data_IF_598736989630
#
_entry.id   IF_598736989630
#
_cell.length_a   1.000
_cell.length_b   1.000
_cell.length_c   1.000
_cell.angle_alpha   90.00
_cell.angle_beta   90.00
_cell.angle_gamma   90.00
#
_symmetry.space_group_name_H-M   'P 1'
#
loop_
_entity.id
_entity.type
_entity.pdbx_description
1 polymer ?
#
# COMPACT_ATOMS: atom_id res chain seq x y z
N UNK A 1 9.85 6.77 12.55
CA UNK A 1 10.15 6.98 11.32
C UNK A 1 9.24 6.35 10.52
N UNK A 2 8.77 7.84 9.56
CA UNK A 2 7.68 7.71 8.68
C UNK A 2 8.25 8.37 7.07
N UNK A 3 8.34 7.46 6.20
CA UNK A 3 8.59 7.78 5.06
C UNK A 3 7.60 8.80 4.30
N UNK A 4 8.23 9.33 3.39
CA UNK A 4 7.19 10.43 2.39
C UNK A 4 6.55 9.79 1.64
N UNK A 5 5.01 10.16 1.22
CA UNK A 5 3.71 9.51 0.58
C UNK A 5 3.50 8.82 1.97
N UNK A 6 3.58 8.74 2.72
CA UNK A 6 3.07 7.23 3.65
C UNK A 6 1.66 7.98 3.71
N UNK A 7 0.12 7.16 3.80
CA UNK A 7 -0.82 7.66 3.95
C UNK A 7 -1.24 6.31 4.44
N UNK A 8 -2.55 7.25 5.99
CA UNK A 8 -3.24 6.11 6.86
C UNK A 8 -4.92 6.24 5.83
N UNK A 9 -4.89 5.05 5.67
CA UNK A 9 -6.80 5.08 5.06
C UNK A 9 -7.51 4.83 6.82
N UNK A 10 -8.18 5.29 7.11
CA UNK A 10 -8.75 5.56 8.20
C UNK A 10 -10.10 5.40 8.15
N UNK A 11 -10.95 6.02 7.06
CA UNK A 11 -12.57 5.80 7.08
C UNK A 11 -13.10 4.66 5.46
N UNK A 12 -14.18 4.19 5.74
CA UNK A 12 -14.28 3.08 5.30
C UNK A 12 -16.02 3.91 4.54
N UNK A 13 -16.20 4.82 4.75
CA UNK A 13 -17.48 5.48 4.19
C UNK A 13 -18.58 5.56 5.41
N UNK A 14 -18.47 4.72 6.22
CA UNK A 14 -19.83 4.56 7.34
C UNK A 14 -18.59 4.71 8.75
N UNK A 15 -17.53 4.22 9.35
CA UNK A 15 -16.90 4.38 10.57
C UNK A 15 -15.48 4.57 9.86
N UNK A 16 -15.70 5.48 11.09
CA UNK A 16 -13.84 5.67 11.24
C UNK A 16 -13.01 4.73 12.38
N UNK A 17 -11.85 4.44 11.39
CA UNK A 17 -11.00 3.15 12.06
C UNK A 17 -9.56 3.86 12.47
N UNK A 18 -8.90 3.37 13.29
CA UNK A 18 -7.90 3.53 13.54
C UNK A 18 -6.16 2.60 13.06
N UNK A 19 -5.29 3.40 12.95
CA UNK A 19 -4.33 2.60 12.81
C UNK A 19 -3.25 3.03 14.11
N UNK A 20 -2.95 2.01 14.81
CA UNK A 20 -1.97 2.28 15.81
C UNK A 20 -0.75 1.92 15.74
N UNK A 21 0.26 2.74 15.72
CA UNK A 21 1.90 2.32 15.39
C UNK A 21 2.60 2.70 16.54
N UNK A 22 3.59 1.07 16.92
CA UNK A 22 4.51 1.42 18.31
C UNK A 22 5.34 2.00 18.10
N UNK A 23 6.35 1.95 19.37
CA UNK A 23 7.81 2.37 19.46
C UNK A 23 8.58 2.00 18.76
N UNK A 24 9.36 3.13 17.56
CA UNK A 24 10.72 2.42 17.31
C UNK A 24 9.87 1.97 16.36
N UNK A 25 9.06 2.35 15.28
CA UNK A 25 9.08 1.56 13.97
C UNK A 25 9.22 2.05 12.97
N UNK A 26 9.73 1.40 11.68
CA UNK A 26 10.58 2.43 10.56
C UNK A 26 9.34 2.14 9.51
N UNK A 27 8.72 3.67 9.21
CA UNK A 27 8.09 3.07 7.85
C UNK A 27 8.90 3.36 6.41
N UNK A 28 9.05 2.97 5.78
CA UNK A 28 9.32 3.15 4.12
C UNK A 28 8.52 4.24 3.42
N UNK A 29 8.66 4.71 2.53
CA UNK A 29 8.47 6.10 1.86
C UNK A 29 7.09 5.21 0.74
N UNK A 30 5.82 5.60 0.64
CA UNK A 30 4.76 5.31 -0.16
C UNK A 30 4.22 4.29 0.43
N UNK A 31 4.24 4.11 1.96
CA UNK A 31 3.23 3.11 2.69
C UNK A 31 1.46 3.48 3.14
N UNK A 32 1.05 2.74 2.43
CA UNK A 32 -0.03 2.62 2.75
C UNK A 32 -1.06 2.25 4.00
N UNK A 33 -1.28 2.36 4.89
CA UNK A 33 -1.95 1.33 6.50
C UNK A 33 -3.79 1.13 5.53
N UNK A 34 -4.14 0.31 5.83
CA UNK A 34 -5.77 0.70 5.64
C UNK A 34 -6.17 -0.37 7.34
N UNK A 35 -6.79 1.09 8.38
CA UNK A 35 -7.32 0.65 9.24
C UNK A 35 -8.74 -0.07 9.35
N UNK A 36 -8.76 -0.80 10.51
CA UNK A 36 -7.86 -0.86 11.56
C UNK A 36 -6.44 -1.45 11.73
N UNK A 37 -5.44 -1.25 11.54
CA UNK A 37 -4.25 -1.79 11.78
C UNK A 37 -3.26 -1.50 12.90
N UNK A 38 -2.56 -2.48 13.68
CA UNK A 38 -2.09 -2.15 14.50
C UNK A 38 -0.43 -2.54 14.18
N UNK A 39 0.69 -1.64 14.32
CA UNK A 39 1.83 -1.72 14.11
C UNK A 39 2.90 -1.92 15.30
N UNK A 40 3.21 -3.46 15.46
CA UNK A 40 4.15 -3.63 16.57
C UNK A 40 5.38 -2.91 16.64
N UNK A 41 5.74 -2.96 17.78
CA UNK A 41 7.01 -2.04 18.34
C UNK A 41 7.98 -2.76 17.44
N UNK A 42 8.87 -1.64 16.88
CA UNK A 42 10.39 -2.13 16.52
C UNK A 42 10.37 -2.90 15.04
N UNK A 43 9.31 -2.89 14.64
CA UNK A 43 8.99 -3.69 13.24
C UNK A 43 9.33 -2.52 12.19
N UNK A 44 9.32 -3.19 11.05
CA UNK A 44 10.07 -2.20 9.85
C UNK A 44 9.25 -2.65 8.63
N UNK A 45 8.69 -1.09 8.36
CA UNK A 45 7.68 -1.59 7.12
C UNK A 45 8.44 -1.25 5.98
N UNK A 46 8.55 -2.19 4.84
CA UNK A 46 9.06 -1.90 3.48
C UNK A 46 8.12 -0.57 2.88
N UNK A 47 8.97 -0.14 1.86
CA UNK A 47 8.73 1.17 0.83
C UNK A 47 7.78 1.01 -0.28
N UNK A 48 6.64 1.27 -0.47
CA UNK A 48 5.56 0.92 -1.28
C UNK A 48 4.73 -0.11 -0.84
N UNK A 49 4.33 0.03 0.36
CA UNK A 49 3.58 -1.88 1.01
C UNK A 49 2.44 -0.92 1.18
N UNK A 50 1.11 -1.68 1.22
CA UNK A 50 0.13 -1.40 1.77
C UNK A 50 -0.41 -2.56 2.88
N UNK A 51 -0.51 -1.72 3.84
CA UNK A 51 -0.59 -2.99 4.67
C UNK A 51 -2.13 -3.00 5.36
N UNK A 52 -2.22 -3.86 5.59
CA UNK A 52 -3.97 -4.25 6.11
C UNK A 52 -4.21 -5.44 7.10
N UNK A 53 -3.21 -6.00 7.54
CA UNK A 53 -3.19 -7.04 8.17
C UNK A 53 -2.14 -6.32 9.37
N UNK A 54 -2.33 -6.32 10.97
CA UNK A 54 -1.56 -6.06 12.10
C UNK A 54 0.04 -6.95 11.72
N UNK A 55 1.11 -6.22 12.45
CA UNK A 55 2.26 -6.45 12.08
C UNK A 55 2.51 -6.95 13.52
N UNK A 56 3.21 -8.13 13.90
CA UNK A 56 3.89 -8.20 14.91
C UNK A 56 5.33 -7.29 15.06
N UNK A 57 5.53 -7.61 16.52
CA UNK A 57 6.77 -6.50 17.13
C UNK A 57 7.80 -6.90 16.04
N UNK A 58 8.75 -6.18 16.25
CA UNK A 58 10.34 -6.62 15.19
C UNK A 58 10.16 -7.77 13.82
N UNK A 59 8.94 -7.07 13.60
CA UNK A 59 8.87 -8.03 11.90
C UNK A 59 9.01 -7.00 11.07
N UNK A 60 9.47 -7.55 9.88
CA UNK A 60 9.23 -7.01 8.40
C UNK A 60 8.39 -7.51 7.76
N UNK A 61 7.33 -6.07 7.57
CA UNK A 61 5.81 -5.83 6.94
C UNK A 61 6.16 -5.86 5.49
N UNK A 62 5.79 -6.69 4.48
CA UNK A 62 6.32 -5.88 2.87
C UNK A 62 4.97 -6.79 2.29
N UNK A 63 4.16 -5.94 1.41
CA UNK A 63 3.40 -6.30 0.75
C UNK A 63 3.52 -5.52 -0.63
N UNK A 64 3.85 -6.15 -1.34
CA UNK A 64 4.38 -5.63 -3.11
C UNK A 64 3.75 -6.53 -4.05
N UNK A 65 3.56 -5.95 -4.87
CA UNK A 65 3.45 -6.64 -6.64
C UNK A 65 4.43 -6.74 -7.70
N UNK A 66 5.08 -7.88 -7.29
CA UNK A 66 5.44 -7.93 -8.78
C UNK A 66 5.43 -7.32 -10.27
N UNK A 67 6.51 -6.26 -10.65
CA UNK A 67 6.19 -5.70 -11.47
C UNK A 67 5.68 -6.45 -12.84
N UNK A 68 4.84 -6.75 -13.47
CA UNK A 68 4.65 -7.24 -14.83
C UNK A 68 4.68 -6.57 -15.67
N UNK A 69 5.74 -6.37 -17.37
CA UNK A 69 5.35 -5.69 -18.49
C UNK A 69 4.80 -6.46 -19.34
N UNK A 70 3.64 -6.39 -20.12
CA UNK A 70 3.08 -6.76 -21.11
C UNK A 70 3.04 -6.02 -22.46
N UNK A 71 4.12 -7.14 -23.50
CA UNK A 71 4.10 -6.14 -24.38
C UNK A 71 3.19 -5.98 -25.37
N UNK A 72 3.34 -4.81 -25.79
CA UNK A 72 2.02 -4.72 -27.33
C UNK A 72 1.07 -4.44 -26.16
N UNK A 73 0.20 -4.55 -25.08
CA UNK A 73 -0.67 -4.43 -24.44
C UNK A 73 -1.34 -2.85 -24.34
N UNK A 74 -0.39 -2.15 -24.35
CA UNK A 74 -1.12 -0.60 -24.52
C UNK A 74 -1.64 -0.34 -26.28
N UNK A 75 -0.50 -0.86 -27.17
CA UNK A 75 -0.79 -0.65 -28.59
C UNK A 75 -1.60 -1.08 -28.68
N UNK A 76 -2.26 -2.60 -28.56
CA UNK A 76 -3.33 -2.81 -28.81
C UNK A 76 -4.65 -2.12 -27.80
N UNK A 77 -4.57 -1.86 -27.02
CA UNK A 77 -5.87 -1.49 -26.70
C UNK A 77 -5.96 0.03 -27.02
N UNK A 78 -5.36 0.99 -27.62
CA UNK A 78 -5.07 2.20 -28.37
C UNK A 78 -5.91 1.59 -29.69
N UNK A 79 -5.66 0.56 -30.15
CA UNK A 79 -6.49 0.21 -31.40
C UNK A 79 -8.10 0.06 -31.44
N UNK A 80 -8.18 -0.30 -30.35
CA UNK A 80 -9.65 -1.23 -29.77
C UNK A 80 -10.18 0.23 -29.71
N UNK A 81 -10.08 1.18 -28.79
CA UNK A 81 -10.50 2.36 -28.88
C UNK A 81 -10.96 2.91 -29.79
N UNK A 82 -9.97 2.94 -31.08
CA UNK A 82 -10.32 3.68 -32.11
C UNK A 82 -11.33 3.04 -33.04
N UNK A 83 -11.54 1.92 -32.83
CA UNK A 83 -12.26 0.53 -33.49
C UNK A 83 -14.20 1.05 -32.48
N UNK A 84 -13.73 1.66 -31.58
CA UNK A 84 -14.86 1.96 -30.31
C UNK A 84 -15.35 3.08 -30.71
N UNK A 85 -14.75 3.89 -31.49
CA UNK A 85 -14.77 5.59 -31.54
C UNK A 85 -15.94 5.72 -32.85
N UNK A 86 -15.97 4.91 -33.54
CA UNK A 86 -17.06 4.77 -34.77
C UNK A 86 -18.36 5.12 -34.62
#
# INVERSE_FOLDING_TARGET
NVGCGTITCNYDGVNKHQTTIGDDVFVGSDVQFVAPVTIGRGSLIGAGSTITMDVPADALAISRVEQKNIAGWAEKNRQKRKKDKK
#
